data_IF_834781078771
#
_entry.id   IF_834781078771
#
_cell.length_a   1.000
_cell.length_b   1.000
_cell.length_c   1.000
_cell.angle_alpha   90.00
_cell.angle_beta   90.00
_cell.angle_gamma   90.00
#
_symmetry.space_group_name_H-M   'P 1'
#
loop_
_entity.id
_entity.type
_entity.pdbx_description
1 polymer ?
#
# COMPACT_ATOMS: atom_id res chain seq x y z
N UNK A 1 -0.96 27.34 -16.47
CA UNK A 1 -1.47 26.04 -17.22
C UNK A 1 -3.14 26.23 -16.67
N UNK A 2 -4.32 25.92 -16.32
CA UNK A 2 -5.50 25.84 -15.96
C UNK A 2 -5.89 24.29 -15.47
N UNK A 3 -6.14 24.33 -14.06
CA UNK A 3 -6.22 22.88 -13.59
C UNK A 3 -7.42 22.53 -14.53
N UNK A 4 -7.09 21.69 -14.97
CA UNK A 4 -8.36 19.98 -14.96
C UNK A 4 -8.83 19.55 -13.89
N UNK A 5 -8.73 19.76 -12.85
CA UNK A 5 -9.04 19.04 -11.56
C UNK A 5 -10.46 19.96 -10.94
N UNK A 6 -11.15 18.92 -10.14
CA UNK A 6 -12.26 19.69 -9.17
C UNK A 6 -11.81 20.57 -7.74
N UNK A 7 -12.42 21.66 -8.07
CA UNK A 7 -12.21 22.59 -6.57
C UNK A 7 -12.94 22.80 -5.08
N UNK A 8 -12.37 22.60 -4.51
CA UNK A 8 -12.84 22.80 -2.95
C UNK A 8 -12.45 23.50 -2.43
N UNK A 9 -12.98 24.14 -0.95
CA UNK A 9 -12.81 24.88 -0.28
C UNK A 9 -11.38 24.75 0.32
N UNK A 10 -10.07 25.48 -0.09
CA UNK A 10 -9.05 25.01 0.93
C UNK A 10 -7.54 24.63 -0.65
N UNK A 11 -8.36 24.60 -1.50
CA UNK A 11 -7.58 24.25 -2.67
C UNK A 11 -7.00 25.69 -3.20
N UNK A 12 -5.74 25.47 -3.55
CA UNK A 12 -4.61 26.44 -4.45
C UNK A 12 -5.38 27.04 -5.88
N UNK A 13 -5.47 27.93 -6.00
CA UNK A 13 -5.99 28.18 -7.68
C UNK A 13 -5.25 27.73 -8.69
N UNK A 14 -3.78 27.92 -8.07
CA UNK A 14 -2.44 27.24 -9.93
C UNK A 14 -1.45 26.45 -8.33
N UNK A 15 -1.19 25.58 -9.02
CA UNK A 15 0.24 24.41 -8.62
C UNK A 15 1.39 25.04 -8.78
N UNK A 16 1.51 25.34 -7.59
CA UNK A 16 2.95 26.01 -7.88
C UNK A 16 3.92 25.62 -8.21
N UNK A 17 4.92 26.15 -9.34
CA UNK A 17 6.09 25.67 -10.36
C UNK A 17 6.85 24.62 -9.49
N UNK A 18 7.74 25.05 -8.16
CA UNK A 18 8.34 24.88 -7.75
C UNK A 18 8.02 23.27 -7.35
N UNK A 19 7.21 22.89 -7.40
CA UNK A 19 6.33 20.96 -7.45
C UNK A 19 6.29 20.50 -8.32
N UNK A 20 6.76 21.13 -9.68
CA UNK A 20 6.08 19.99 -10.36
C UNK A 20 6.37 19.00 -10.87
N UNK A 21 7.75 18.67 -10.32
CA UNK A 21 8.54 17.22 -9.93
C UNK A 21 8.68 16.58 -8.59
N UNK A 22 7.57 16.89 -7.94
CA UNK A 22 7.03 16.03 -6.33
C UNK A 22 6.08 15.34 -7.20
N UNK A 23 6.70 13.86 -6.57
CA UNK A 23 6.22 12.42 -6.47
C UNK A 23 5.52 12.10 -4.77
N UNK A 24 4.20 11.69 -4.81
CA UNK A 24 3.44 10.74 -4.06
C UNK A 24 5.04 9.59 -3.93
N UNK A 25 5.49 9.15 -3.58
CA UNK A 25 6.91 7.94 -3.67
C UNK A 25 6.18 7.10 -2.91
N UNK A 26 5.74 6.94 -1.85
CA UNK A 26 5.47 6.11 -0.73
C UNK A 26 4.61 6.14 0.13
N UNK A 27 3.59 5.09 0.28
CA UNK A 27 2.96 5.46 2.19
C UNK A 27 3.84 4.00 2.76
N UNK A 28 4.37 4.55 4.01
CA UNK A 28 4.54 3.32 5.20
C UNK A 28 3.75 2.39 6.77
N UNK A 29 3.53 1.29 6.28
CA UNK A 29 3.35 0.81 7.27
C UNK A 29 3.98 0.00 7.87
N UNK A 30 4.06 -0.12 9.51
CA UNK A 30 4.39 -0.78 10.50
C UNK A 30 4.32 -2.18 10.41
N UNK A 31 5.28 -3.55 10.48
CA UNK A 31 4.68 -4.37 10.40
C UNK A 31 5.32 -5.28 11.84
N UNK A 32 4.33 -6.37 12.42
CA UNK A 32 5.46 -7.34 13.62
C UNK A 32 6.48 -8.40 13.06
N UNK A 33 5.68 -9.01 11.70
CA UNK A 33 6.16 -10.24 11.56
C UNK A 33 6.54 -9.61 10.07
N UNK A 34 7.80 -10.30 9.33
CA UNK A 34 8.25 -9.59 7.73
C UNK A 34 7.65 -10.86 7.10
N UNK A 35 7.81 -12.24 7.97
CA UNK A 35 7.62 -13.28 7.28
C UNK A 35 6.19 -13.38 6.78
N UNK A 36 5.25 -13.09 7.86
CA UNK A 36 3.68 -13.17 7.19
C UNK A 36 3.15 -11.54 6.30
N UNK A 37 3.62 -10.79 6.55
CA UNK A 37 3.22 -9.49 5.79
C UNK A 37 3.78 -9.62 4.49
N UNK A 38 5.00 -10.22 4.00
CA UNK A 38 5.66 -10.31 2.56
C UNK A 38 4.95 -11.39 1.82
N UNK A 39 4.80 -12.58 2.87
CA UNK A 39 3.73 -13.47 2.28
C UNK A 39 2.31 -13.04 1.76
N UNK A 40 1.77 -12.06 2.47
CA UNK A 40 0.60 -11.54 2.25
C UNK A 40 0.54 -10.31 1.07
N UNK A 41 1.51 -9.73 1.33
CA UNK A 41 2.04 -8.35 -0.18
C UNK A 41 2.14 -9.03 -1.23
N UNK A 42 3.31 -10.24 -1.45
CA UNK A 42 3.43 -10.45 -2.13
C UNK A 42 2.55 -12.04 -3.06
N UNK A 43 2.47 -12.69 -2.34
CA UNK A 43 1.26 -14.01 -2.72
C UNK A 43 0.38 -13.71 -2.52
N UNK A 44 -0.28 -12.43 -2.09
CA UNK A 44 -2.19 -12.80 -1.53
C UNK A 44 -2.41 -10.95 -2.23
N UNK A 45 -1.65 -10.41 -2.50
CA UNK A 45 -1.95 -9.17 -3.57
C UNK A 45 -1.14 -9.38 -4.64
N UNK A 46 -0.10 -10.04 -5.06
CA UNK A 46 0.43 -9.52 -6.16
C UNK A 46 1.65 -9.05 -6.21
N UNK A 47 1.94 -8.43 -5.23
CA UNK A 47 3.21 -7.06 -4.94
C UNK A 47 4.61 -7.88 -5.46
N UNK A 48 5.54 -6.84 -6.06
CA UNK A 48 6.43 -7.62 -6.25
C UNK A 48 7.76 -6.38 -5.08
N UNK A 49 8.28 -7.38 -4.25
CA UNK A 49 9.40 -7.00 -3.42
C UNK A 49 10.38 -6.17 -4.27
N UNK A 50 10.74 -4.86 -4.69
CA UNK A 50 11.28 -4.14 -4.90
C UNK A 50 12.67 -4.01 -4.62
N UNK A 51 12.95 -4.07 -3.52
CA UNK A 51 13.91 -3.74 -2.42
C UNK A 51 13.60 -3.95 -0.71
N UNK A 52 14.84 -4.40 -0.24
CA UNK A 52 14.79 -4.19 1.34
C UNK A 52 16.54 -3.86 1.59
N UNK A 53 16.11 -3.11 3.06
CA UNK A 53 17.10 -2.64 3.12
C UNK A 53 17.45 -2.31 4.77
N UNK A 54 18.35 -3.03 5.07
CA UNK A 54 18.81 -3.61 6.67
C UNK A 54 19.34 -2.17 7.12
N UNK A 55 19.00 -1.04 8.44
CA UNK A 55 19.76 -0.16 9.25
C UNK A 55 19.46 -0.83 10.10
N UNK A 56 21.06 -1.11 10.40
CA UNK A 56 21.63 -1.71 11.65
C UNK A 56 21.65 -0.96 12.85
N UNK A 57 21.85 0.23 12.55
CA UNK A 57 22.11 1.12 13.90
C UNK A 57 20.41 1.73 14.20
N UNK A 58 19.82 1.31 13.56
CA UNK A 58 18.45 2.08 14.17
C UNK A 58 17.55 0.52 14.39
N UNK A 59 18.34 -0.75 14.47
CA UNK A 59 17.90 -2.06 14.34
C UNK A 59 16.13 -2.27 13.61
N UNK A 60 16.15 -2.22 12.27
CA UNK A 60 14.93 -2.11 11.50
C UNK A 60 15.44 -2.43 10.17
N UNK A 61 14.19 -2.81 9.24
CA UNK A 61 14.37 -3.13 8.22
C UNK A 61 13.20 -2.75 7.39
N UNK A 62 13.59 -2.13 6.31
CA UNK A 62 12.70 -1.53 5.16
C UNK A 62 12.09 -2.44 3.93
N UNK A 63 11.20 -2.72 3.78
CA UNK A 63 10.83 -3.19 2.53
C UNK A 63 9.57 -2.77 1.71
N UNK A 64 10.08 -2.46 0.25
CA UNK A 64 9.69 -1.77 -0.76
C UNK A 64 8.77 -2.59 -1.40
N UNK A 65 7.71 -2.35 -1.95
CA UNK A 65 6.63 -2.97 -2.33
C UNK A 65 5.94 -2.42 -3.52
N UNK A 66 5.56 -2.84 -4.90
CA UNK A 66 4.63 -2.58 -5.42
C UNK A 66 4.34 -3.12 -6.84
N UNK A 67 3.65 -2.68 -7.97
CA UNK A 67 3.52 -3.01 -9.09
C UNK A 67 4.29 -2.49 -10.05
N UNK A 68 5.41 -2.82 -10.44
CA UNK A 68 6.11 -2.34 -11.56
C UNK A 68 6.01 -3.11 -12.82
N UNK A 69 5.98 -2.68 -14.24
CA UNK A 69 5.19 -3.60 -15.10
C UNK A 69 7.02 -4.31 -15.33
N UNK A 70 6.57 -5.24 -16.56
CA UNK A 70 7.79 -6.01 -16.43
C UNK A 70 8.86 -5.32 -17.25
N UNK A 71 8.76 -4.31 -18.01
CA UNK A 71 9.62 -3.31 -18.43
C UNK A 71 10.65 -2.10 -17.49
N UNK A 72 9.46 -2.14 -16.64
CA UNK A 72 10.66 -1.57 -15.28
C UNK A 72 11.07 -1.92 -14.70
N UNK A 73 10.91 -3.25 -14.50
CA UNK A 73 11.37 -4.70 -13.43
C UNK A 73 13.12 -4.43 -14.58
N UNK A 74 12.64 -4.87 -15.37
CA UNK A 74 13.66 -5.09 -16.65
C UNK A 74 15.11 -3.77 -16.62
N UNK A 75 14.44 -2.60 -16.27
CA UNK A 75 15.12 -1.49 -16.38
C UNK A 75 15.16 -0.82 -14.85
N UNK A 76 15.37 -1.95 -14.18
CA UNK A 76 15.49 -1.36 -12.99
C UNK A 76 17.34 -1.79 -12.40
N UNK A 77 17.83 -0.73 -11.96
CA UNK A 77 19.73 -0.75 -12.18
C UNK A 77 19.99 -1.71 -11.19
N UNK A 78 20.72 -2.35 -11.27
CA UNK A 78 21.81 -3.27 -10.56
C UNK A 78 22.60 -2.67 -9.73
N UNK A 79 23.24 -1.80 -9.88
CA UNK A 79 23.87 -1.04 -8.92
C UNK A 79 22.80 0.09 -8.12
N UNK A 80 23.86 -0.10 -6.81
CA UNK A 80 23.10 -0.16 -5.12
C UNK A 80 22.53 1.89 -5.38
N UNK A 81 23.86 2.71 -5.82
CA UNK A 81 23.22 3.67 -5.21
C UNK A 81 22.12 3.96 -6.58
N UNK A 82 22.37 3.40 -7.76
CA UNK A 82 21.54 3.88 -9.09
C UNK A 82 20.15 3.29 -8.57
N UNK A 83 19.79 1.88 -7.99
CA UNK A 83 18.71 1.56 -7.87
C UNK A 83 17.60 2.36 -6.27
N UNK A 84 18.50 3.19 -5.95
CA UNK A 84 17.94 3.68 -4.82
C UNK A 84 17.02 4.66 -5.53
N UNK A 85 18.18 5.84 -6.60
CA UNK A 85 17.46 6.94 -6.76
C UNK A 85 16.14 6.26 -8.17
N UNK A 86 16.18 5.12 -8.44
CA UNK A 86 15.27 4.78 -8.94
C UNK A 86 14.35 4.36 -8.26
N UNK A 87 14.32 4.00 -7.15
CA UNK A 87 13.05 3.34 -6.22
C UNK A 87 12.34 4.57 -5.77
N UNK A 88 13.09 5.51 -5.29
CA UNK A 88 12.94 7.04 -4.74
C UNK A 88 12.08 7.76 -5.56
N UNK A 89 11.98 7.52 -6.99
CA UNK A 89 11.30 8.29 -8.14
C UNK A 89 9.89 7.51 -8.76
N UNK A 90 9.88 6.18 -7.87
CA UNK A 90 8.58 5.67 -8.44
C UNK A 90 7.55 5.79 -7.31
N UNK A 91 6.34 5.93 -7.95
CA UNK A 91 4.91 6.57 -7.54
C UNK A 91 4.38 5.63 -7.01
N UNK A 92 3.75 5.87 -5.71
CA UNK A 92 2.50 4.93 -5.03
C UNK A 92 3.22 3.70 -4.64
N UNK A 93 4.68 2.98 -3.98
CA UNK A 93 5.26 2.43 -3.33
C UNK A 93 4.35 2.04 -2.09
N UNK A 94 4.14 1.13 -1.27
CA UNK A 94 4.86 0.42 -0.02
C UNK A 94 5.85 1.01 0.55
N UNK A 95 5.40 1.37 1.47
CA UNK A 95 6.89 0.31 2.38
C UNK A 95 6.66 0.35 3.53
N UNK A 96 7.37 -1.22 3.67
CA UNK A 96 6.85 -2.14 5.12
C UNK A 96 7.92 -1.96 6.04
N UNK A 97 8.03 -1.10 7.04
CA UNK A 97 8.79 -1.06 8.66
C UNK A 97 8.70 -2.52 9.38
N UNK A 98 9.90 -3.11 9.46
CA UNK A 98 9.96 -3.87 10.57
C UNK A 98 10.83 -3.88 11.77
N UNK A 99 10.56 -3.31 13.08
CA UNK A 99 11.36 -2.83 14.00
C UNK A 99 11.94 -4.87 14.30
N UNK A 100 13.41 -4.69 14.43
CA UNK A 100 13.97 -6.28 14.82
C UNK A 100 13.13 -6.43 16.63
N UNK A 101 12.74 -7.64 16.34
CA UNK A 101 12.49 -8.80 17.42
C UNK A 101 10.63 -8.35 17.90
N UNK A 102 10.24 -7.44 17.18
CA UNK A 102 8.82 -7.44 17.05
C UNK A 102 7.95 -8.78 16.42
N UNK A 103 8.44 -9.53 15.60
CA UNK A 103 7.98 -11.14 15.36
C UNK A 103 8.45 -11.82 16.42
N UNK A 104 8.97 -11.52 17.80
CA UNK A 104 9.12 -12.64 19.31
C UNK A 104 8.23 -12.28 20.07
N UNK A 105 7.64 -10.91 19.56
CA UNK A 105 6.64 -10.49 20.91
C UNK A 105 4.98 -10.47 20.23
N UNK A 106 4.16 -11.42 21.15
CA UNK A 106 2.99 -11.79 21.25
C UNK A 106 2.44 -10.37 21.33
N UNK A 107 2.57 -9.48 22.09
CA UNK A 107 1.47 -8.23 22.85
C UNK A 107 2.00 -7.30 21.44
N UNK A 108 3.01 -7.08 20.93
CA UNK A 108 3.15 -5.98 19.92
C UNK A 108 1.60 -6.08 18.88
N UNK A 109 1.32 -5.00 19.14
CA UNK A 109 0.14 -4.52 18.16
C UNK A 109 0.09 -3.43 17.70
N UNK A 110 0.11 -3.04 16.34
CA UNK A 110 -0.36 -1.57 15.39
C UNK A 110 -1.83 -0.83 15.45
N UNK A 111 -1.68 0.15 15.54
CA UNK A 111 -3.12 0.73 15.41
C UNK A 111 -3.48 0.62 14.32
N UNK A 112 -4.81 0.23 13.87
CA UNK A 112 -5.12 0.22 12.74
C UNK A 112 -5.64 1.58 12.03
N UNK A 113 -5.97 2.29 12.52
CA UNK A 113 -6.22 3.83 12.45
C UNK A 113 -8.20 3.83 12.25
N UNK A 114 -8.92 2.85 11.94
CA UNK A 114 -9.90 2.83 12.21
C UNK A 114 -10.38 2.20 13.47
N UNK A 115 -10.15 2.02 14.75
CA UNK A 115 -10.27 2.00 15.90
C UNK A 115 -10.55 3.49 16.68
N UNK A 116 -10.81 3.84 17.96
CA UNK A 116 -10.64 5.21 18.30
C UNK A 116 -9.58 5.40 19.27
N UNK A 117 -8.79 6.26 19.03
CA UNK A 117 -9.03 7.82 18.07
C UNK A 117 -8.64 7.65 16.64
N UNK A 118 -9.60 7.68 15.73
CA UNK A 118 -9.40 7.40 14.33
C UNK A 118 -8.00 8.29 13.54
N UNK A 119 -7.29 7.43 12.91
CA UNK A 119 -6.42 8.00 12.22
C UNK A 119 -6.21 7.71 10.69
N UNK A 120 -5.32 7.08 9.92
CA UNK A 120 -5.07 6.92 8.87
C UNK A 120 -6.14 5.71 8.98
N UNK A 121 -6.81 5.88 7.54
CA UNK A 121 -7.90 4.49 7.18
C UNK A 121 -7.77 3.35 7.19
N UNK A 122 -7.05 3.83 5.45
CA UNK A 122 -6.70 2.42 4.04
C UNK A 122 -5.99 2.67 3.62
N UNK A 123 -5.16 1.28 2.78
CA UNK A 123 -4.21 1.55 1.44
C UNK A 123 -5.76 1.22 0.53
N UNK A 124 -5.92 1.36 -0.57
CA UNK A 124 -6.32 1.05 -1.86
C UNK A 124 -5.76 0.43 -3.10
N UNK A 125 -6.22 -0.59 -3.17
CA UNK A 125 -5.71 -1.28 -4.39
C UNK A 125 -6.70 -1.86 -5.24
N UNK A 126 -6.48 -1.11 -6.70
CA UNK A 126 -7.41 -0.95 -7.83
C UNK A 126 -7.65 -2.80 -8.51
N UNK A 127 -8.07 -3.56 -8.90
CA UNK A 127 -8.17 -4.65 -9.71
C UNK A 127 -9.36 -4.55 -10.61
N UNK A 128 -9.51 -5.59 -11.53
CA UNK A 128 -9.76 -5.80 -13.06
C UNK A 128 -11.59 -5.88 -12.48
N UNK A 129 -11.52 -6.59 -11.67
CA UNK A 129 -12.97 -7.26 -11.03
C UNK A 129 -13.20 -7.65 -9.53
N UNK A 130 -13.57 -6.87 -8.56
CA UNK A 130 -13.96 -6.80 -6.85
C UNK A 130 -14.42 -8.28 -6.37
N UNK A 131 -15.52 -8.97 -7.59
CA UNK A 131 -16.22 -10.32 -6.85
C UNK A 131 -14.87 -11.28 -7.11
N UNK A 132 -14.57 -11.18 -8.54
CA UNK A 132 -13.20 -12.24 -8.75
C UNK A 132 -12.15 -12.26 -7.32
N UNK A 133 -11.45 -10.79 -7.36
CA UNK A 133 -10.64 -11.02 -6.55
C UNK A 133 -10.87 -11.02 -4.93
N UNK A 134 -12.37 -11.01 -4.47
CA UNK A 134 -12.41 -11.52 -3.27
C UNK A 134 -13.03 -12.65 -2.96
N UNK A 135 -13.42 -13.80 -4.03
CA UNK A 135 -13.61 -15.13 -4.15
C UNK A 135 -12.04 -15.68 -4.03
N UNK A 136 -11.03 -14.95 -4.48
CA UNK A 136 -9.98 -15.38 -4.10
C UNK A 136 -9.15 -15.24 -3.32
N UNK A 137 -9.38 -14.50 -2.48
CA UNK A 137 -8.86 -13.90 -0.93
C UNK A 137 -9.84 -14.74 -0.28
N UNK A 138 -11.06 -15.20 -0.57
CA UNK A 138 -11.77 -16.43 0.41
C UNK A 138 -10.95 -17.74 0.82
N UNK A 139 -10.72 -18.68 -0.85
CA UNK A 139 -9.37 -19.31 -0.89
C UNK A 139 -8.36 -19.26 -0.32
N UNK A 140 -7.98 -18.03 0.03
CA UNK A 140 -6.91 -17.81 0.21
C UNK A 140 -6.75 -17.43 2.51
N UNK A 141 -7.77 -18.02 2.83
CA UNK A 141 -8.26 -17.71 4.19
C UNK A 141 -8.06 -16.05 4.42
N UNK A 142 -7.95 -15.37 3.59
CA UNK A 142 -7.39 -13.80 3.89
C UNK A 142 -9.09 -12.74 4.65
N UNK A 143 -9.11 -11.99 5.46
CA UNK A 143 -10.01 -11.89 6.57
C UNK A 143 -10.81 -10.74 6.22
N UNK A 144 -12.30 -10.55 6.37
CA UNK A 144 -13.18 -9.56 5.23
C UNK A 144 -13.33 -8.90 6.30
N UNK A 145 -13.46 -7.29 6.05
CA UNK A 145 -14.28 -6.37 7.14
C UNK A 145 -15.28 -6.26 6.57
N UNK A 146 -15.40 -5.93 5.00
CA UNK A 146 -16.41 -5.74 4.38
C UNK A 146 -16.38 -6.23 3.14
N UNK A 147 -17.46 -7.16 2.82
CA UNK A 147 -18.14 -8.07 1.43
C UNK A 147 -18.29 -7.06 0.40
N UNK A 148 -17.76 -7.30 -1.02
CA UNK A 148 -18.30 -5.91 -1.79
C UNK A 148 -19.82 -5.79 -1.81
N UNK A 149 -20.88 -6.56 -1.44
CA UNK A 149 -22.15 -6.51 -1.53
C UNK A 149 -23.12 -5.83 -0.30
N UNK A 150 -22.02 -6.10 0.61
CA UNK A 150 -22.65 -5.53 2.03
C UNK A 150 -22.44 -4.05 2.52
N UNK A 151 -23.69 -3.45 2.86
CA UNK A 151 -23.94 -2.32 3.36
C UNK A 151 -24.29 -1.39 1.97
N UNK A 152 -23.94 -0.04 2.31
CA UNK A 152 -24.16 1.34 1.35
C UNK A 152 -23.59 1.11 0.39
N UNK A 153 -22.12 1.17 0.43
CA UNK A 153 -21.45 1.34 -0.62
C UNK A 153 -21.34 0.00 -1.01
N UNK A 154 -21.62 -0.32 -2.44
CA UNK A 154 -21.69 -1.53 -3.03
C UNK A 154 -20.09 -1.56 -3.81
N UNK A 155 -19.87 -3.05 -4.57
CA UNK A 155 -18.81 -2.74 -5.61
C UNK A 155 -17.41 -2.33 -4.94
N UNK A 156 -16.97 -2.86 -3.73
CA UNK A 156 -15.75 -2.51 -3.10
C UNK A 156 -16.21 -3.43 -1.89
N UNK A 157 -14.47 -3.53 -1.74
CA UNK A 157 -14.53 -4.38 -0.16
C UNK A 157 -13.41 -4.19 0.74
N UNK A 158 -13.32 -4.37 1.94
CA UNK A 158 -12.01 -4.27 2.67
C UNK A 158 -11.66 -5.53 3.13
N UNK A 159 -10.36 -5.98 3.09
CA UNK A 159 -9.48 -7.03 3.83
C UNK A 159 -8.99 -6.38 4.91
N UNK A 160 -8.92 -7.13 5.50
CA UNK A 160 -7.07 -6.82 6.44
C UNK A 160 -6.12 -7.91 6.13
N UNK A 161 -4.76 -7.03 6.36
CA UNK A 161 -3.21 -7.38 6.33
C UNK A 161 -3.22 -8.33 7.66
N UNK A 162 -1.63 -8.88 8.30
CA UNK A 162 -1.66 -9.40 9.19
C UNK A 162 -1.29 -8.73 10.23
N UNK A 163 -1.05 -7.50 10.11
CA UNK A 163 -1.27 -6.32 11.18
C UNK A 163 -2.72 -5.96 11.45
N UNK A 164 -3.51 -5.98 10.74
CA UNK A 164 -5.04 -5.61 11.30
C UNK A 164 -5.21 -4.27 9.90
N UNK A 165 -4.12 -3.85 9.20
CA UNK A 165 -4.16 -2.69 8.37
C UNK A 165 -5.25 -2.83 7.80
N UNK A 166 -6.40 -2.02 7.09
CA UNK A 166 -7.21 -2.11 6.31
C UNK A 166 -7.00 -2.05 4.72
N UNK A 167 -7.15 -2.84 3.84
CA UNK A 167 -7.28 -2.34 2.19
C UNK A 167 -8.52 -2.80 1.54
N UNK A 168 -8.45 -1.44 1.17
CA UNK A 168 -10.06 -1.28 0.10
C UNK A 168 -9.55 -1.93 -1.08
N UNK A 169 -10.33 -3.01 -1.60
CA UNK A 169 -10.70 -3.84 -2.67
C UNK A 169 -11.66 -2.67 -3.48
N UNK A 170 -11.13 -2.42 -4.77
CA UNK A 170 -11.99 -1.61 -5.63
C UNK A 170 -11.79 -1.59 -7.12
N UNK A 171 -12.69 -1.31 -8.20
CA UNK A 171 -12.24 -0.92 -9.17
C UNK A 171 -12.92 0.40 -10.28
N UNK A 172 -11.74 0.37 -10.89
CA UNK A 172 -12.04 1.43 -11.61
C UNK A 172 -13.51 1.51 -12.64
N UNK A 173 -14.20 0.32 -13.10
CA UNK A 173 -15.77 -0.07 -13.70
C UNK A 173 -16.71 0.32 -12.71
N UNK A 174 -16.57 0.56 -11.14
CA UNK A 174 -17.45 0.20 -10.26
C UNK A 174 -17.59 1.45 -9.48
N UNK A 175 -16.53 1.99 -9.55
CA UNK A 175 -16.09 3.08 -8.66
C UNK A 175 -16.86 4.18 -9.43
N UNK A 176 -18.79 4.58 -9.15
CA UNK A 176 -19.34 6.09 -9.94
C UNK A 176 -19.89 6.22 -8.44
N UNK A 177 -19.71 7.72 -8.64
CA UNK A 177 -20.12 8.38 -7.67
C UNK A 177 -21.21 9.63 -8.23
#
# INVERSE_FOLDING_TARGET
MSRHGETAPGTAEERDPGTADFVLNQTMLRIRDPEASLDFYTRVLGMTLIRRIDISQGEFSLYFLGYPDPDQLEAMPRDSAARSEWLFAQPALLELTHNWGTEADPDIRYHDGNSEPRGFGHIGISVPDVHAACARFETLGVEFVKRPDDGMMKGLAFIRDPDGYWIEILSPSNMRF
#
